data_IF_217776258224
#
_entry.id   IF_217776258224
#
_cell.length_a   1.000
_cell.length_b   1.000
_cell.length_c   1.000
_cell.angle_alpha   90.00
_cell.angle_beta   90.00
_cell.angle_gamma   90.00
#
_symmetry.space_group_name_H-M   'P 1'
#
loop_
_entity.id
_entity.type
_entity.pdbx_description
1 polymer ?
#
# COMPACT_ATOMS: atom_id res chain seq x y z
N UNK A 1 -8.05 5.89 14.61
CA UNK A 1 -9.09 4.44 14.35
C UNK A 1 -9.36 4.10 13.23
N UNK A 2 -9.52 3.22 12.26
CA UNK A 2 -10.04 2.80 11.69
C UNK A 2 -11.92 2.63 12.25
N UNK A 3 -12.94 2.22 11.33
CA UNK A 3 -14.35 1.81 11.77
C UNK A 3 -14.16 0.66 11.77
N UNK A 4 -14.17 0.34 13.59
CA UNK A 4 -14.35 -1.21 14.20
C UNK A 4 -14.59 -2.40 13.47
N UNK A 5 -15.57 -1.76 12.18
CA UNK A 5 -16.53 -2.81 11.23
C UNK A 5 -15.49 -3.40 10.32
N UNK A 6 -14.79 -3.01 9.72
CA UNK A 6 -13.41 -3.29 8.53
C UNK A 6 -13.52 -4.79 8.83
N UNK A 7 -13.63 -5.57 8.20
CA UNK A 7 -13.13 -7.48 8.35
C UNK A 7 -11.91 -7.62 7.91
N UNK A 8 -10.92 -7.15 8.25
CA UNK A 8 -9.48 -6.99 7.88
C UNK A 8 -9.10 -8.36 7.51
N UNK A 9 -9.44 -9.19 8.54
CA UNK A 9 -8.88 -10.95 8.01
C UNK A 9 -9.41 -11.28 6.60
N UNK A 10 -10.41 -10.79 6.21
CA UNK A 10 -11.08 -11.36 5.30
C UNK A 10 -10.52 -10.75 4.21
N UNK A 11 -10.16 -9.13 4.15
CA UNK A 11 -9.16 -8.69 3.03
C UNK A 11 -7.62 -8.66 3.09
N UNK A 12 -7.01 -9.35 4.27
CA UNK A 12 -6.03 -10.19 3.95
C UNK A 12 -6.04 -11.34 2.72
N UNK A 13 -6.58 -12.41 3.51
CA UNK A 13 -7.28 -13.39 2.71
C UNK A 13 -7.20 -13.42 1.52
N UNK A 14 -8.01 -12.26 0.93
CA UNK A 14 -8.61 -12.49 -0.17
C UNK A 14 -7.72 -11.48 -1.60
N UNK A 15 -6.67 -10.59 -0.67
CA UNK A 15 -5.26 -10.52 -1.50
C UNK A 15 -4.11 -11.02 -1.31
N UNK A 16 -4.38 -11.76 -0.02
CA UNK A 16 -3.20 -13.01 -0.33
C UNK A 16 -3.57 -14.35 -1.44
N UNK A 17 -4.74 -14.76 -1.42
CA UNK A 17 -4.79 -15.53 -2.82
C UNK A 17 -4.56 -14.83 -3.72
N UNK A 18 -5.19 -13.60 -4.39
CA UNK A 18 -4.30 -12.99 -5.53
C UNK A 18 -3.25 -12.94 -5.94
N UNK A 19 -2.16 -12.82 -4.57
CA UNK A 19 -0.67 -12.65 -4.57
C UNK A 19 -0.20 -14.26 -4.63
N UNK A 20 -0.65 -15.34 -3.93
CA UNK A 20 -0.66 -16.36 -4.20
C UNK A 20 -0.65 -16.48 -6.06
N UNK A 21 -1.83 -16.68 -6.61
CA UNK A 21 -2.10 -16.70 -8.04
C UNK A 21 -1.07 -16.35 -9.18
N UNK A 22 -0.57 -14.70 -8.96
CA UNK A 22 0.41 -14.22 -9.62
C UNK A 22 1.68 -15.13 -9.67
N UNK A 23 2.31 -15.42 -8.03
CA UNK A 23 3.45 -16.23 -8.06
C UNK A 23 2.64 -17.65 -8.86
N UNK A 24 2.15 -18.04 -8.31
CA UNK A 24 1.84 -19.27 -9.58
C UNK A 24 2.00 -19.02 -11.01
N UNK A 25 1.20 -18.32 -11.77
CA UNK A 25 1.35 -17.72 -12.88
C UNK A 25 2.90 -17.38 -12.98
N UNK A 26 3.71 -16.45 -12.53
CA UNK A 26 5.20 -15.95 -12.99
C UNK A 26 5.90 -17.60 -12.93
N UNK A 27 5.84 -18.72 -11.98
CA UNK A 27 6.59 -19.99 -11.85
C UNK A 27 5.83 -20.68 -13.12
N UNK A 28 4.72 -20.55 -13.22
CA UNK A 28 4.73 -21.70 -15.01
C UNK A 28 4.56 -20.76 -16.09
N UNK A 29 5.55 -19.57 -16.16
CA UNK A 29 5.99 -18.36 -17.63
C UNK A 29 4.92 -17.79 -17.73
N UNK A 30 3.59 -17.43 -17.70
CA UNK A 30 2.70 -17.32 -18.09
C UNK A 30 2.63 -15.42 -17.52
N UNK A 31 3.45 -14.76 -18.05
CA UNK A 31 3.48 -13.43 -18.23
C UNK A 31 2.24 -12.67 -18.18
N UNK A 32 1.17 -12.93 -19.71
CA UNK A 32 0.15 -12.66 -19.96
C UNK A 32 -1.14 -12.50 -18.38
N UNK A 33 -0.24 -14.03 -18.28
CA UNK A 33 -1.98 -13.88 -16.77
C UNK A 33 -1.37 -13.30 -15.81
N UNK A 34 0.18 -13.00 -15.42
CA UNK A 34 0.49 -12.46 -14.62
C UNK A 34 0.01 -10.79 -14.63
N UNK A 35 0.59 -10.32 -15.73
CA UNK A 35 0.00 -8.92 -15.82
C UNK A 35 -1.67 -8.49 -15.24
N UNK A 36 -2.47 -9.50 -15.75
CA UNK A 36 -3.96 -9.11 -15.51
C UNK A 36 -4.09 -9.50 -14.19
N UNK A 37 -3.79 -10.15 -13.55
CA UNK A 37 -3.86 -10.78 -12.04
C UNK A 37 -2.55 -9.49 -11.09
N UNK A 38 -2.21 -9.01 -11.84
CA UNK A 38 -1.51 -7.53 -11.24
C UNK A 38 -2.23 -6.50 -11.61
N UNK A 39 -3.19 -6.38 -12.62
CA UNK A 39 -3.84 -5.27 -12.66
C UNK A 39 -4.88 -5.37 -12.28
N UNK A 40 -5.51 -6.55 -11.50
CA UNK A 40 -6.97 -6.72 -10.75
C UNK A 40 -6.43 -6.74 -9.34
N UNK A 41 -5.13 -7.46 -9.07
CA UNK A 41 -4.56 -6.87 -7.36
C UNK A 41 -4.56 -5.33 -7.23
N UNK A 42 -4.33 -4.04 -8.51
CA UNK A 42 -4.23 -2.60 -8.20
C UNK A 42 -5.30 -2.10 -7.83
N UNK A 43 -6.42 -2.51 -8.87
CA UNK A 43 -8.02 -2.31 -8.97
C UNK A 43 -8.73 -2.56 -7.30
N UNK A 44 -8.09 -3.89 -6.87
CA UNK A 44 -8.85 -4.68 -5.80
C UNK A 44 -8.78 -3.83 -4.79
N UNK A 45 -10.42 -3.02 -4.26
CA UNK A 45 -10.67 -1.95 -3.12
C UNK A 45 -9.98 -2.42 -1.85
N UNK A 46 -9.88 -4.15 -1.72
CA UNK A 46 -9.01 -4.95 -0.54
C UNK A 46 -7.79 -4.28 -0.37
N UNK A 47 -7.39 -4.47 -1.71
CA UNK A 47 -5.38 -4.31 -1.78
C UNK A 47 -6.00 -2.45 -1.50
N UNK A 48 -6.24 -1.53 -1.97
CA UNK A 48 -5.81 -0.51 -1.96
C UNK A 48 -5.97 -0.61 -0.16
N UNK A 49 -7.21 -0.84 0.44
CA UNK A 49 -7.48 -0.52 2.08
C UNK A 49 -6.36 -1.04 2.93
N UNK A 50 -5.67 -2.20 2.69
CA UNK A 50 -4.49 -2.66 2.86
C UNK A 50 -3.46 -2.18 2.78
N UNK A 51 -3.63 -1.54 1.84
CA UNK A 51 -2.11 -0.67 1.26
C UNK A 51 -2.10 0.85 2.06
N UNK A 52 -3.15 1.60 2.27
CA UNK A 52 -3.52 2.67 2.96
C UNK A 52 -3.59 2.44 4.67
N UNK A 53 -3.85 0.75 5.08
CA UNK A 53 -3.91 0.98 6.13
C UNK A 53 -2.24 1.01 6.14
N UNK A 54 -1.50 0.03 5.99
CA UNK A 54 0.17 -0.09 6.03
C UNK A 54 1.00 1.06 6.36
N UNK A 55 0.63 1.90 4.88
CA UNK A 55 1.16 3.04 5.17
C UNK A 55 1.16 4.27 6.55
N UNK A 56 -0.39 4.03 6.90
CA UNK A 56 -0.61 4.96 7.73
C UNK A 56 -0.65 4.27 9.17
N UNK A 57 -0.26 3.40 9.26
CA UNK A 57 0.26 2.94 10.39
C UNK A 57 1.88 2.39 10.72
N UNK A 58 2.36 1.95 9.41
CA UNK A 58 3.48 1.67 9.40
C UNK A 58 4.61 2.61 9.08
N UNK A 59 4.48 3.71 8.53
CA UNK A 59 5.33 4.82 8.03
C UNK A 59 4.87 5.70 8.93
N UNK A 60 3.97 5.60 9.91
CA UNK A 60 3.37 6.76 11.05
C UNK A 60 4.41 7.41 12.09
N UNK A 61 5.98 6.18 11.99
CA UNK A 61 7.07 6.15 12.86
C UNK A 61 8.22 6.82 12.14
N UNK A 62 8.06 6.21 11.00
CA UNK A 62 9.66 6.41 9.95
C UNK A 62 9.79 7.69 9.15
N UNK A 63 10.81 8.59 8.95
CA UNK A 63 11.23 10.21 9.01
C UNK A 63 11.02 10.03 7.39
N UNK A 64 10.00 9.94 7.00
CA UNK A 64 9.10 10.29 5.35
C UNK A 64 8.02 11.18 5.83
N UNK A 65 7.54 11.80 7.02
CA UNK A 65 7.23 12.59 7.14
C UNK A 65 7.15 14.39 6.39
N UNK A 66 8.04 13.94 5.63
CA UNK A 66 9.07 15.34 5.09
C UNK A 66 8.74 15.86 3.28
N UNK A 67 7.60 15.96 3.66
CA UNK A 67 7.02 16.47 1.97
C UNK A 67 5.77 17.38 2.21
N UNK A 68 4.71 16.84 2.53
CA UNK A 68 3.21 17.62 2.66
C UNK A 68 2.65 17.98 4.21
N UNK A 69 3.33 17.58 4.80
CA UNK A 69 2.60 18.13 6.36
C UNK A 69 1.69 17.47 7.12
N UNK A 70 1.18 16.93 6.25
CA UNK A 70 -0.45 15.83 6.62
C UNK A 70 0.30 14.91 7.56
N UNK A 71 0.34 15.00 9.03
CA UNK A 71 0.27 14.10 10.05
C UNK A 71 -0.29 13.52 10.82
N UNK A 72 -1.21 13.27 10.01
CA UNK A 72 -2.57 12.04 10.45
C UNK A 72 -3.81 12.47 9.86
N UNK A 73 -3.92 11.04 8.22
CA UNK A 73 -5.40 11.50 7.94
C UNK A 73 -6.36 10.95 8.60
N UNK A 74 -7.37 11.38 8.84
CA UNK A 74 -8.45 10.76 9.38
C UNK A 74 -8.46 9.88 8.97
N UNK A 75 -9.65 8.57 9.91
CA UNK A 75 -10.18 7.35 9.34
C UNK A 75 -10.81 7.54 8.25
N UNK A 76 -11.92 8.65 7.79
CA UNK A 76 -12.29 8.74 6.73
C UNK A 76 -11.79 9.11 5.56
N UNK A 77 -10.76 10.24 5.11
CA UNK A 77 -9.92 10.88 4.77
C UNK A 77 -9.15 9.34 4.37
N UNK A 78 -8.86 7.99 4.96
CA UNK A 78 -7.92 7.16 4.79
C UNK A 78 -9.10 6.51 4.06
N UNK A 79 -10.10 6.17 3.83
CA UNK A 79 -11.09 5.73 3.19
C UNK A 79 -11.15 6.08 2.03
N UNK A 80 -11.66 7.62 1.46
CA UNK A 80 -11.64 8.07 0.26
C UNK A 80 -10.57 8.22 -0.35
N UNK A 81 -9.25 8.39 0.29
CA UNK A 81 -8.10 8.17 -0.07
C UNK A 81 -8.02 6.21 -0.86
N UNK A 82 -8.33 5.72 -0.02
CA UNK A 82 -8.35 4.06 -0.18
C UNK A 82 -9.11 4.39 -1.65
N UNK A 83 -10.25 4.46 -1.48
CA UNK A 83 -11.25 4.51 -2.71
C UNK A 83 -10.95 5.17 -3.70
N UNK A 84 -10.08 6.65 -3.77
CA UNK A 84 -9.93 7.46 -5.20
C UNK A 84 -8.33 7.04 -5.53
N UNK A 85 -7.83 6.31 -5.01
CA UNK A 85 -6.45 5.76 -5.07
C UNK A 85 -6.34 5.42 -6.83
N UNK A 86 -6.26 6.16 -7.42
CA UNK A 86 -5.50 5.89 -9.14
C UNK A 86 -4.33 5.70 -9.46
N UNK A 87 -3.91 4.28 -9.47
CA UNK A 87 -2.24 3.94 -9.68
C UNK A 87 -2.36 3.97 -10.78
N UNK A 88 -2.02 5.68 -11.33
CA UNK A 88 -0.65 5.97 -12.56
C UNK A 88 0.67 5.85 -12.97
N UNK A 89 0.71 5.77 -13.88
CA UNK A 89 2.61 5.06 -14.20
C UNK A 89 3.48 6.23 -14.02
N UNK A 90 3.31 6.87 -13.35
CA UNK A 90 4.28 8.25 -13.36
C UNK A 90 4.04 8.56 -11.63
N UNK A 91 5.33 7.84 -10.82
CA UNK A 91 5.61 8.05 -9.74
C UNK A 91 6.24 9.96 -9.29
N UNK A 92 6.55 10.49 -8.22
CA UNK A 92 7.52 11.71 -8.25
C UNK A 92 8.89 10.53 -7.55
N UNK A 93 10.11 11.06 -8.56
CA UNK A 93 11.53 10.59 -7.86
C UNK A 93 11.65 10.86 -6.39
N UNK A 94 12.22 9.79 -5.72
CA UNK A 94 12.58 9.76 -4.20
C UNK A 94 13.50 10.25 -3.74
N UNK A 95 13.15 11.30 -3.43
CA UNK A 95 14.51 12.77 -3.14
C UNK A 95 15.28 11.54 -1.57
N UNK A 96 16.37 11.71 -1.69
CA UNK A 96 17.22 11.38 -0.56
C UNK A 96 17.32 12.01 0.74
N UNK A 97 17.37 10.26 1.03
CA UNK A 97 17.13 10.44 3.01
C UNK A 97 18.12 10.54 3.50
N UNK A 98 18.63 11.89 4.19
CA UNK A 98 19.99 12.14 5.23
C UNK A 98 19.96 10.71 6.36
N UNK A 99 21.07 9.92 6.74
CA UNK A 99 21.30 9.50 7.48
C UNK A 99 21.39 10.12 8.81
N UNK A 100 21.16 9.59 9.95
CA UNK A 100 20.86 10.61 10.71
C UNK A 100 22.14 9.84 11.66
N UNK A 101 23.45 10.03 11.67
CA UNK A 101 24.49 9.47 12.28
C UNK A 101 24.59 9.51 13.37
N UNK A 102 24.16 9.16 14.00
CA UNK A 102 24.12 9.03 15.60
C UNK A 102 25.83 9.42 15.98
N UNK A 103 26.46 10.60 16.38
CA UNK A 103 27.18 10.85 16.84
C UNK A 103 27.53 10.57 18.36
N UNK A 104 27.99 9.37 18.98
CA UNK A 104 27.78 9.22 20.57
C UNK A 104 28.86 10.34 20.96
N UNK A 105 28.75 10.80 22.11
CA UNK A 105 29.70 11.92 23.29
C UNK A 105 29.33 11.00 24.58
#
# INVERSE_FOLDING_TARGET
MYPKDIPWKKIQRAVFRLQKRIYQASKHGDVKCVHKLQKLLLNSQSAKLLAVRKVTQDNSGKLTAGIDGIKSLKPVERLQLAQNLKIESKAKPVTHIPQVVEEEH
#
